data_IF_533248201040
#
_entry.id   IF_533248201040
#
_cell.length_a   1.000
_cell.length_b   1.000
_cell.length_c   1.000
_cell.angle_alpha   90.00
_cell.angle_beta   90.00
_cell.angle_gamma   90.00
#
_symmetry.space_group_name_H-M   'P 1'
#
loop_
_entity.id
_entity.type
_entity.pdbx_description
1 polymer ?
#
# COMPACT_ATOMS: atom_id res chain seq x y z
N UNK A 1 18.19 -45.69 -34.82
CA UNK A 1 18.09 -44.24 -34.24
C UNK A 1 17.14 -44.44 -33.02
N UNK A 2 17.53 -44.26 -31.93
CA UNK A 2 17.34 -45.26 -30.21
C UNK A 2 16.16 -43.76 -30.09
N UNK A 3 15.02 -44.65 -29.89
CA UNK A 3 13.51 -43.72 -29.14
C UNK A 3 14.06 -43.93 -27.29
N UNK A 4 14.18 -42.49 -27.02
CA UNK A 4 14.55 -42.14 -26.00
C UNK A 4 12.85 -42.65 -25.02
N UNK A 5 13.30 -43.41 -24.72
CA UNK A 5 11.85 -43.92 -23.39
C UNK A 5 12.30 -42.73 -22.14
N UNK A 6 11.36 -41.90 -21.94
CA UNK A 6 10.40 -41.13 -20.86
C UNK A 6 9.86 -40.00 -20.88
N UNK A 7 8.91 -40.22 -22.07
CA UNK A 7 8.29 -39.12 -21.81
C UNK A 7 6.87 -39.94 -21.79
N UNK A 8 6.65 -39.83 -20.33
CA UNK A 8 5.43 -40.25 -19.97
C UNK A 8 4.57 -38.86 -19.65
N UNK A 9 3.77 -39.17 -20.43
CA UNK A 9 2.80 -37.97 -20.57
C UNK A 9 1.95 -37.75 -19.24
N UNK A 10 2.20 -36.84 -18.04
CA UNK A 10 1.61 -36.86 -17.36
C UNK A 10 1.08 -35.78 -17.41
N UNK A 11 -0.72 -35.38 -16.58
CA UNK A 11 -1.64 -35.12 -17.60
C UNK A 11 -1.90 -33.62 -17.36
N UNK A 12 -2.86 -32.83 -17.36
CA UNK A 12 -2.62 -31.73 -17.47
C UNK A 12 -2.79 -30.81 -16.55
N UNK A 13 -1.77 -30.54 -15.44
CA UNK A 13 -1.98 -29.66 -14.17
C UNK A 13 -0.57 -29.83 -13.35
N UNK A 14 0.15 -29.77 -14.50
CA UNK A 14 1.68 -29.30 -14.24
C UNK A 14 1.77 -28.07 -13.56
N UNK A 15 2.15 -27.63 -12.70
CA UNK A 15 2.49 -26.49 -11.79
C UNK A 15 3.11 -25.80 -10.69
N UNK A 16 3.88 -25.14 -10.44
CA UNK A 16 5.21 -24.33 -9.20
C UNK A 16 4.48 -24.22 -8.12
N UNK A 17 3.05 -23.99 -8.12
CA UNK A 17 2.34 -23.44 -7.32
C UNK A 17 1.69 -24.85 -6.01
N UNK A 18 1.90 -24.41 -4.75
CA UNK A 18 1.62 -25.03 -3.83
C UNK A 18 -0.09 -24.94 -2.73
N UNK A 19 -0.81 -26.21 -2.59
CA UNK A 19 -0.25 -27.22 -2.73
C UNK A 19 -0.39 -27.69 -4.47
N UNK A 20 -0.11 -29.07 -4.84
CA UNK A 20 0.51 -29.00 -5.85
C UNK A 20 -0.52 -30.38 -6.32
N UNK A 21 -2.16 -30.22 -5.54
CA UNK A 21 -3.08 -31.06 -6.06
C UNK A 21 -4.16 -29.93 -6.42
N UNK A 22 -3.29 -28.57 -6.20
CA UNK A 22 -4.30 -27.65 -7.07
C UNK A 22 -4.49 -27.41 -8.35
N UNK A 23 -6.26 -26.98 -8.79
CA UNK A 23 -6.68 -27.55 -10.20
C UNK A 23 -6.18 -26.70 -11.28
N UNK A 24 -5.55 -26.00 -11.73
CA UNK A 24 -4.85 -24.72 -12.34
C UNK A 24 -4.67 -25.30 -14.21
N UNK A 25 -5.91 -25.69 -14.90
CA UNK A 25 -5.76 -26.38 -16.20
C UNK A 25 -5.61 -25.24 -17.46
N UNK A 26 -5.78 -23.61 -16.94
CA UNK A 26 -5.28 -22.95 -17.61
C UNK A 26 -3.86 -22.44 -17.56
N UNK A 27 -2.95 -22.88 -16.95
CA UNK A 27 -1.50 -22.26 -16.36
C UNK A 27 -1.10 -22.77 -17.25
N UNK A 28 -0.20 -20.88 -17.64
CA UNK A 28 0.66 -20.76 -18.32
C UNK A 28 2.00 -20.12 -17.80
N UNK A 29 3.60 -21.06 -17.88
CA UNK A 29 4.09 -20.13 -17.30
C UNK A 29 4.70 -18.37 -17.64
N UNK A 30 5.43 -17.68 -16.90
CA UNK A 30 6.30 -16.57 -17.74
C UNK A 30 6.25 -16.51 -18.56
N UNK A 31 6.09 -15.69 -19.99
CA UNK A 31 6.93 -15.98 -20.93
C UNK A 31 7.95 -14.78 -21.16
N UNK A 32 8.18 -13.24 -20.23
CA UNK A 32 9.18 -12.77 -19.74
C UNK A 32 10.02 -13.09 -18.84
N UNK A 33 11.08 -12.84 -19.09
CA UNK A 33 12.04 -13.25 -17.99
C UNK A 33 11.52 -12.45 -16.48
N UNK A 34 12.06 -12.73 -15.51
CA UNK A 34 11.37 -12.09 -13.79
C UNK A 34 12.04 -10.31 -14.13
N UNK A 35 13.01 -10.42 -14.35
CA UNK A 35 14.02 -8.91 -14.20
C UNK A 35 13.26 -7.94 -15.17
N UNK A 36 12.84 -8.32 -16.19
CA UNK A 36 12.34 -7.39 -17.26
C UNK A 36 10.54 -7.28 -16.62
N UNK A 37 10.25 -8.46 -16.19
CA UNK A 37 8.75 -7.97 -15.05
C UNK A 37 8.88 -7.37 -13.85
N UNK A 38 10.03 -7.23 -13.49
CA UNK A 38 10.15 -6.40 -12.08
C UNK A 38 10.86 -4.99 -12.32
N UNK A 39 11.41 -4.95 -13.25
CA UNK A 39 12.31 -3.74 -14.03
C UNK A 39 11.06 -2.74 -14.72
N UNK A 40 9.92 -3.91 -15.16
CA UNK A 40 9.12 -2.87 -16.15
C UNK A 40 7.93 -2.48 -15.09
N UNK A 41 7.41 -3.13 -14.04
CA UNK A 41 6.42 -3.04 -13.15
C UNK A 41 7.06 -1.77 -12.20
N UNK A 42 8.50 -1.99 -11.38
CA UNK A 42 9.54 -0.97 -10.61
C UNK A 42 9.44 0.28 -11.79
N UNK A 43 9.43 0.48 -12.90
CA UNK A 43 8.92 1.55 -13.81
C UNK A 43 8.09 2.13 -13.60
N UNK A 44 6.83 1.51 -13.85
CA UNK A 44 5.61 2.41 -13.58
C UNK A 44 5.22 2.72 -11.78
N UNK A 45 5.59 1.98 -11.09
CA UNK A 45 5.54 2.71 -9.61
C UNK A 45 6.72 4.05 -9.67
N UNK A 46 7.51 3.97 -9.58
CA UNK A 46 8.43 4.97 -10.04
C UNK A 46 7.88 6.27 -10.77
N UNK A 47 7.62 6.08 -11.55
CA UNK A 47 6.93 7.13 -12.76
C UNK A 47 5.46 7.92 -11.97
N UNK A 48 4.48 6.76 -11.42
CA UNK A 48 3.41 7.50 -10.67
C UNK A 48 4.30 8.29 -9.66
N UNK A 49 5.05 7.64 -8.55
CA UNK A 49 5.45 8.20 -7.39
C UNK A 49 6.15 9.73 -7.86
N UNK A 50 6.93 9.29 -8.62
CA UNK A 50 7.48 10.47 -9.30
C UNK A 50 6.69 11.58 -9.51
N UNK A 51 5.79 11.54 -10.59
CA UNK A 51 4.95 12.33 -11.14
C UNK A 51 4.04 13.21 -9.63
N UNK A 52 3.28 11.90 -8.89
CA UNK A 52 2.83 12.55 -7.94
C UNK A 52 3.15 13.29 -6.78
N UNK A 53 4.86 13.00 -6.82
CA UNK A 53 5.46 13.64 -5.91
C UNK A 53 6.30 15.44 -6.44
N UNK A 54 6.01 15.29 -7.66
CA UNK A 54 6.45 16.21 -8.82
C UNK A 54 5.30 17.34 -8.37
N UNK A 55 4.38 16.83 -8.54
CA UNK A 55 3.11 17.75 -8.35
C UNK A 55 2.60 18.35 -7.11
N UNK A 56 2.90 17.49 -5.90
CA UNK A 56 2.77 17.87 -4.76
C UNK A 56 3.88 19.02 -4.22
N UNK A 57 5.25 18.76 -5.09
CA UNK A 57 6.17 20.17 -4.61
C UNK A 57 5.49 21.04 -5.44
N UNK A 58 4.96 21.09 -6.69
CA UNK A 58 4.44 21.92 -7.24
C UNK A 58 2.88 23.02 -6.55
N UNK A 59 2.47 22.28 -5.79
CA UNK A 59 1.03 22.85 -5.65
C UNK A 59 1.34 23.45 -4.07
N UNK A 60 2.75 22.98 -3.18
CA UNK A 60 2.81 23.29 -2.40
C UNK A 60 4.88 23.15 -2.21
N UNK A 61 5.06 24.31 -2.27
CA UNK A 61 6.49 24.78 -2.39
C UNK A 61 7.50 24.67 -1.18
N UNK A 62 6.37 24.36 -0.29
CA UNK A 62 7.33 24.49 1.21
C UNK A 62 7.65 23.06 1.59
N UNK A 63 7.36 21.98 0.81
CA UNK A 63 7.93 20.50 0.69
C UNK A 63 9.48 20.67 0.23
N UNK A 64 9.96 21.22 0.65
CA UNK A 64 11.25 21.03 0.62
C UNK A 64 11.97 19.97 1.04
N UNK A 65 13.15 20.07 0.85
CA UNK A 65 14.39 18.73 2.08
C UNK A 65 14.19 18.67 3.56
N UNK A 66 13.60 19.89 3.83
CA UNK A 66 13.31 20.29 5.64
C UNK A 66 11.54 19.71 5.81
N UNK A 67 10.91 18.89 5.00
CA UNK A 67 10.37 18.35 5.32
C UNK A 67 10.18 16.77 4.96
N UNK A 68 11.53 16.41 5.34
CA UNK A 68 11.66 14.52 4.40
C UNK A 68 10.63 14.00 5.04
N UNK A 69 10.35 14.07 6.38
CA UNK A 69 8.67 13.08 6.85
C UNK A 69 7.68 13.16 6.40
N UNK A 70 7.42 14.22 5.75
CA UNK A 70 5.92 14.69 4.91
C UNK A 70 6.40 13.99 3.74
N UNK A 71 7.10 14.00 2.85
CA UNK A 71 8.02 13.48 1.72
C UNK A 71 7.93 12.48 1.75
N UNK A 72 8.38 11.35 2.74
CA UNK A 72 7.86 10.09 3.03
C UNK A 72 6.38 9.51 3.16
N UNK A 73 5.75 10.08 3.94
CA UNK A 73 4.37 9.96 4.24
C UNK A 73 3.74 9.81 3.36
N UNK A 74 3.77 10.88 2.00
CA UNK A 74 3.53 11.15 0.49
C UNK A 74 3.67 10.14 -0.41
N UNK A 75 4.81 9.72 -0.31
CA UNK A 75 5.46 8.58 -1.26
C UNK A 75 4.75 7.56 -0.54
N UNK A 76 5.03 6.86 0.51
CA UNK A 76 4.39 6.02 0.89
C UNK A 76 3.09 5.43 0.67
N UNK A 77 2.15 6.59 0.74
CA UNK A 77 0.57 6.99 0.43
C UNK A 77 0.64 6.53 -1.20
N UNK A 78 1.13 7.00 -1.86
CA UNK A 78 1.22 7.42 -3.38
C UNK A 78 1.61 5.93 -3.31
N UNK A 79 2.64 4.36 -2.92
CA UNK A 79 2.65 3.59 -3.23
C UNK A 79 2.18 3.17 -3.01
N UNK A 80 1.05 2.80 -1.95
CA UNK A 80 -0.59 2.38 -1.56
C UNK A 80 -1.26 2.73 -2.50
N UNK A 81 -1.24 3.38 -2.82
CA UNK A 81 -2.68 3.99 -3.89
C UNK A 81 -2.55 3.34 -5.03
N UNK A 82 -0.94 3.43 -5.44
CA UNK A 82 -0.45 2.57 -6.61
C UNK A 82 -0.90 0.95 -6.89
N UNK A 83 -0.23 0.03 -5.61
CA UNK A 83 -0.70 -0.99 -5.65
C UNK A 83 -1.74 -1.57 -5.31
N UNK A 84 -2.53 -0.81 -4.60
CA UNK A 84 -4.55 -1.53 -4.21
C UNK A 84 -4.98 -1.02 -5.82
N UNK A 85 -4.66 -0.09 -6.21
CA UNK A 85 -5.82 0.43 -6.93
C UNK A 85 -5.51 -0.09 -8.37
N UNK A 86 -4.16 -0.11 -8.74
CA UNK A 86 -3.40 -0.98 -10.17
C UNK A 86 -3.44 -2.38 -10.13
N UNK A 87 -2.67 -3.07 -8.81
CA UNK A 87 -1.96 -4.28 -8.98
C UNK A 87 -3.08 -4.91 -8.16
N UNK A 88 -3.58 -4.83 -7.01
CA UNK A 88 -4.81 -5.61 -6.55
C UNK A 88 -6.05 -5.05 -7.40
N UNK A 89 -6.22 -4.22 -8.14
CA UNK A 89 -7.55 -3.94 -8.68
C UNK A 89 -6.78 -4.95 -10.23
N UNK A 90 -5.49 -5.22 -10.42
CA UNK A 90 -6.46 -5.73 -11.55
C UNK A 90 -6.00 -7.29 -11.58
N UNK A 91 -5.67 -7.96 -10.00
CA UNK A 91 -6.03 -8.91 -9.23
C UNK A 91 -7.82 -9.20 -9.20
N UNK A 92 -8.57 -8.21 -9.03
CA UNK A 92 -9.90 -8.51 -8.62
C UNK A 92 -11.00 -7.98 -9.96
N UNK A 93 -10.17 -7.75 -11.05
CA UNK A 93 -10.99 -7.94 -12.30
C UNK A 93 -10.53 -8.85 -13.10
N UNK A 94 -8.83 -9.80 -13.22
CA UNK A 94 -8.69 -10.81 -14.48
C UNK A 94 -8.28 -12.15 -13.41
N UNK A 95 -8.84 -11.81 -11.78
CA UNK A 95 -8.42 -13.25 -10.98
C UNK A 95 -8.35 -14.49 -11.52
N UNK A 96 -9.60 -15.10 -12.67
CA UNK A 96 -9.78 -16.34 -13.68
C UNK A 96 -8.95 -16.39 -14.71
N UNK A 97 -8.15 -15.43 -15.08
CA UNK A 97 -7.36 -15.39 -16.46
C UNK A 97 -5.88 -14.95 -16.03
N UNK A 98 -5.80 -15.03 -14.63
CA UNK A 98 -4.15 -14.67 -14.32
C UNK A 98 -3.18 -15.90 -14.50
N UNK A 99 -4.01 -17.26 -14.21
CA UNK A 99 -3.27 -18.47 -14.66
C UNK A 99 -2.72 -18.37 -15.88
N UNK A 100 -3.38 -18.22 -16.87
CA UNK A 100 -2.87 -18.04 -18.78
C UNK A 100 -2.36 -16.88 -19.41
N UNK A 101 -2.80 -15.87 -18.75
CA UNK A 101 -2.44 -14.68 -19.62
C UNK A 101 -0.54 -14.14 -19.31
N UNK A 102 -1.06 -13.31 -20.26
CA UNK A 102 0.92 -12.85 -20.24
C UNK A 102 1.05 -11.55 -20.25
N UNK A 103 -0.06 -10.67 -19.21
CA UNK A 103 -0.12 -9.42 -19.31
C UNK A 103 1.23 -9.10 -17.93
N UNK A 104 1.98 -7.34 -18.52
CA UNK A 104 2.70 -7.53 -17.18
C UNK A 104 2.39 -7.67 -15.36
N UNK A 105 1.02 -7.24 -15.52
CA UNK A 105 0.54 -7.72 -14.27
C UNK A 105 0.26 -8.96 -14.09
N UNK A 106 -0.24 -9.72 -14.64
CA UNK A 106 -0.73 -11.31 -15.02
C UNK A 106 0.54 -12.16 -14.38
N UNK A 107 1.42 -11.79 -15.18
CA UNK A 107 3.11 -12.65 -14.95
C UNK A 107 3.55 -12.00 -13.75
N UNK A 108 3.39 -10.82 -13.01
CA UNK A 108 3.91 -10.35 -11.81
C UNK A 108 3.12 -11.26 -10.63
N UNK A 109 1.66 -11.63 -11.03
CA UNK A 109 0.90 -11.86 -10.08
C UNK A 109 1.07 -13.38 -9.56
N UNK A 110 1.86 -14.14 -10.65
CA UNK A 110 1.87 -15.44 -10.93
C UNK A 110 2.98 -15.68 -10.18
N UNK A 111 4.30 -14.69 -10.33
CA UNK A 111 5.19 -14.67 -9.69
C UNK A 111 5.36 -14.30 -8.22
N UNK A 112 4.42 -13.42 -8.07
CA UNK A 112 3.91 -13.51 -6.35
C UNK A 112 3.76 -14.33 -5.94
N UNK A 113 2.32 -15.37 -6.69
CA UNK A 113 1.91 -16.22 -6.24
C UNK A 113 2.48 -17.63 -5.76
N UNK A 114 3.40 -17.74 -6.22
CA UNK A 114 4.67 -18.59 -5.81
C UNK A 114 5.24 -18.56 -3.78
N UNK A 115 5.01 -17.40 -3.47
CA UNK A 115 4.83 -16.70 -2.32
C UNK A 115 3.40 -17.19 -1.47
N UNK A 116 2.79 -17.26 -2.47
CA UNK A 116 1.31 -17.30 -2.00
C UNK A 116 0.06 -18.17 -2.64
N UNK A 117 -0.42 -19.20 -2.97
CA UNK A 117 -0.88 -19.51 -4.31
C UNK A 117 -2.35 -19.23 -3.66
N UNK A 118 -3.17 -18.65 -3.09
CA UNK A 118 -4.23 -18.36 -2.67
C UNK A 118 -4.64 -17.44 -3.88
N UNK A 119 -3.86 -16.75 -4.17
CA UNK A 119 -3.87 -15.62 -5.56
C UNK A 119 -4.27 -16.08 -6.50
N UNK A 120 -3.19 -17.42 -7.29
CA UNK A 120 -3.52 -18.02 -8.52
C UNK A 120 -4.78 -18.80 -8.49
N UNK A 121 -4.89 -19.23 -7.13
CA UNK A 121 -6.65 -20.20 -7.19
C UNK A 121 -7.66 -19.53 -6.76
N UNK A 122 -7.50 -17.86 -6.93
CA UNK A 122 -8.86 -16.95 -6.62
C UNK A 122 -9.23 -17.33 -5.44
N UNK A 123 -8.95 -17.48 -4.22
CA UNK A 123 -9.31 -17.83 -2.83
C UNK A 123 -10.14 -16.85 -2.97
N UNK A 124 -11.36 -17.38 -2.27
CA UNK A 124 -12.38 -16.10 -1.90
C UNK A 124 -12.08 -15.55 -0.55
N UNK A 125 -11.49 -15.31 0.28
CA UNK A 125 -10.86 -14.41 1.29
C UNK A 125 -9.93 -13.67 0.48
N UNK A 126 -9.10 -13.86 0.05
CA UNK A 126 -8.05 -13.26 -0.54
C UNK A 126 -8.77 -12.06 -1.59
N UNK A 127 -9.84 -12.49 -2.14
CA UNK A 127 -10.68 -11.67 -2.99
C UNK A 127 -11.24 -10.84 -2.81
N UNK A 128 -12.15 -11.20 -1.39
CA UNK A 128 -13.05 -10.52 0.18
C UNK A 128 -11.70 -9.27 0.41
N UNK A 129 -10.41 -8.97 1.00
CA UNK A 129 -9.91 -8.70 1.18
C UNK A 129 -9.21 -7.83 -0.15
N UNK A 130 -8.70 -8.09 -0.61
CA UNK A 130 -8.21 -7.43 -1.97
C UNK A 130 -9.81 -6.40 -2.48
N UNK A 131 -10.93 -6.84 -2.21
CA UNK A 131 -11.40 -6.23 -2.67
C UNK A 131 -12.32 -4.26 -1.89
N UNK A 132 -11.71 -4.86 -0.63
CA UNK A 132 -12.01 -3.82 0.45
C UNK A 132 -10.24 -2.66 0.16
N UNK A 133 -9.02 -3.75 -0.33
CA UNK A 133 -7.79 -2.78 -0.11
C UNK A 133 -8.43 -1.87 -1.52
N UNK A 134 -8.70 -2.07 -2.71
CA UNK A 134 -9.03 -1.61 -4.10
C UNK A 134 -9.78 -1.22 -3.56
N UNK A 135 -11.22 -1.02 -2.89
CA UNK A 135 -12.55 -0.32 -3.05
C UNK A 135 -12.35 1.13 -1.71
N UNK A 136 -11.11 0.74 -0.79
CA UNK A 136 -11.67 1.27 0.34
C UNK A 136 -10.61 2.22 0.58
N UNK A 137 -9.02 1.57 0.43
CA UNK A 137 -7.42 1.39 1.57
C UNK A 137 -6.97 2.59 0.11
N UNK A 138 -7.33 2.16 -0.95
CA UNK A 138 -6.39 2.87 -2.55
C UNK A 138 -6.96 4.09 -2.71
N UNK A 139 -8.47 4.32 -2.59
CA UNK A 139 -8.52 5.99 -2.70
C UNK A 139 -8.25 6.22 -1.71
N UNK A 140 -8.28 5.99 -0.11
CA UNK A 140 -8.31 6.80 1.01
C UNK A 140 -6.88 7.36 0.98
N UNK A 141 -5.82 6.33 0.76
CA UNK A 141 -4.52 6.54 0.48
C UNK A 141 -4.40 7.73 -0.77
N UNK A 142 -4.57 7.64 -1.61
CA UNK A 142 -4.30 8.91 -2.52
C UNK A 142 -5.03 10.13 -2.14
N UNK A 143 -6.12 9.94 -1.06
CA UNK A 143 -6.34 11.38 -0.44
C UNK A 143 -5.34 11.70 1.09
N UNK A 144 -4.92 10.65 1.45
CA UNK A 144 -4.12 10.69 2.74
C UNK A 144 -2.81 12.44 1.78
N UNK A 145 -2.66 11.08 0.49
CA UNK A 145 -1.49 12.08 0.34
C UNK A 145 -2.00 13.36 -0.72
N UNK A 146 -3.12 13.56 -0.84
CA UNK A 146 -3.51 15.15 -1.45
C UNK A 146 -3.13 16.32 -0.23
N UNK A 147 -3.92 15.33 0.96
CA UNK A 147 -4.40 15.99 2.08
C UNK A 147 -2.79 16.89 2.58
N UNK A 148 -2.05 15.86 2.37
CA UNK A 148 -0.69 16.41 3.31
C UNK A 148 -0.29 17.38 1.78
N UNK A 149 -0.08 17.21 0.26
CA UNK A 149 0.75 17.89 -0.54
C UNK A 149 -0.29 19.27 -0.33
N UNK A 150 -1.55 19.23 0.60
CA UNK A 150 -2.14 20.26 0.13
C UNK A 150 -1.92 21.62 1.51
N UNK A 151 -1.43 20.57 2.70
CA UNK A 151 -1.28 21.54 3.79
C UNK A 151 0.13 22.52 3.59
N UNK A 152 -0.66 23.69 3.12
CA UNK A 152 0.54 25.01 2.91
C UNK A 152 0.58 26.01 4.47
N UNK A 153 0.21 25.57 5.46
CA UNK A 153 0.49 25.83 6.72
C UNK A 153 1.81 26.22 6.94
N UNK A 154 2.19 27.83 6.75
CA UNK A 154 3.31 27.98 7.08
C UNK A 154 4.02 27.71 8.10
N UNK A 155 5.00 27.58 8.54
CA UNK A 155 5.89 27.82 9.95
C UNK A 155 6.34 28.91 9.25
N UNK A 156 5.64 30.24 10.13
CA UNK A 156 5.71 31.10 10.84
C UNK A 156 6.69 30.72 12.13
N UNK A 157 7.95 30.40 11.98
CA UNK A 157 8.91 31.07 12.68
C UNK A 157 8.75 32.34 13.45
N UNK A 158 8.85 32.18 14.65
CA UNK A 158 8.80 33.52 15.30
C UNK A 158 9.81 33.95 15.49
N UNK A 159 9.33 34.92 14.07
CA UNK A 159 10.40 36.25 14.89
C UNK A 159 9.80 36.85 15.27
N UNK A 160 9.74 37.36 16.65
CA UNK A 160 8.95 38.55 17.58
C UNK A 160 9.93 39.80 16.95
N UNK A 161 8.89 40.42 15.74
CA UNK A 161 9.15 41.91 15.86
C UNK A 161 7.93 42.89 16.10
N UNK A 162 7.75 43.24 17.23
CA UNK A 162 7.15 44.48 17.28
C UNK A 162 6.91 45.75 16.64
N UNK A 163 5.53 45.28 15.74
CA UNK A 163 4.90 46.59 15.53
C UNK A 163 3.64 46.75 15.46
N UNK A 164 3.28 47.63 15.88
CA UNK A 164 1.76 47.96 15.97
C UNK A 164 1.27 48.93 14.86
N UNK A 165 0.32 48.15 14.23
CA UNK A 165 -1.18 49.55 14.41
C UNK A 165 -2.18 48.47 13.58
N UNK A 166 -3.39 48.51 13.80
CA UNK A 166 -4.36 48.90 12.91
C UNK A 166 -5.40 47.71 12.62
N UNK A 167 -6.02 47.58 13.11
CA UNK A 167 -7.92 46.45 12.77
C UNK A 167 -8.20 47.29 11.50
N UNK A 168 -8.57 45.98 10.80
CA UNK A 168 -9.99 45.74 10.41
C UNK A 168 -9.81 44.76 9.15
N UNK A 169 -9.61 43.21 9.84
CA UNK A 169 -10.11 42.35 8.72
C UNK A 169 -10.18 40.78 9.96
N UNK A 170 -11.07 41.14 10.45
CA UNK A 170 -10.96 39.81 11.64
C UNK A 170 -11.92 38.64 11.18
N UNK A 171 -12.81 38.87 10.32
CA UNK A 171 -13.52 37.73 10.07
C UNK A 171 -13.42 36.28 8.36
N UNK A 172 -12.21 37.22 7.64
CA UNK A 172 -11.34 36.26 6.82
C UNK A 172 -10.29 35.45 7.46
N UNK A 173 -9.68 35.51 8.61
CA UNK A 173 -8.56 34.95 9.42
C UNK A 173 -8.93 34.03 9.88
N UNK A 174 -10.25 34.27 11.00
CA UNK A 174 -10.36 33.25 11.87
C UNK A 174 -11.49 32.27 10.87
N UNK A 175 -11.92 31.90 9.66
CA UNK A 175 -12.22 31.56 8.70
C UNK A 175 -11.22 30.69 8.27
N UNK A 176 -10.18 30.90 7.76
CA UNK A 176 -8.78 30.69 7.39
C UNK A 176 -8.44 29.49 8.23
N UNK A 177 -8.21 30.00 9.39
CA UNK A 177 -7.53 29.13 10.62
C UNK A 177 -8.29 28.12 10.75
N UNK A 178 -9.62 28.05 11.08
CA UNK A 178 -10.67 26.71 11.37
C UNK A 178 -10.42 26.02 10.33
N UNK A 179 -10.42 26.35 8.72
CA UNK A 179 -10.32 25.02 7.44
C UNK A 179 -9.08 24.67 7.81
N UNK A 180 -8.11 25.22 8.01
CA UNK A 180 -6.56 24.87 8.05
C UNK A 180 -6.22 23.85 8.98
N UNK A 181 -7.34 24.11 10.41
CA UNK A 181 -7.43 23.29 11.46
C UNK A 181 -7.89 21.26 11.06
N UNK A 182 -8.98 21.86 10.16
CA UNK A 182 -9.90 20.59 10.18
C UNK A 182 -9.23 19.78 8.97
N UNK A 183 -8.54 20.83 8.36
CA UNK A 183 -7.89 19.58 7.22
C UNK A 183 -6.59 18.74 7.63
N UNK A 184 -6.27 19.58 9.27
CA UNK A 184 -4.96 18.97 9.60
C UNK A 184 -5.54 17.36 10.26
N UNK A 185 -6.43 17.80 10.84
CA UNK A 185 -7.63 16.81 11.77
C UNK A 185 -8.01 15.81 10.99
N UNK A 186 -8.50 15.95 9.89
CA UNK A 186 -9.52 15.16 8.82
C UNK A 186 -7.69 14.34 8.21
N UNK A 187 -6.84 14.60 8.03
CA UNK A 187 -5.41 14.47 7.20
C UNK A 187 -4.84 12.90 8.62
N UNK A 188 -4.80 13.27 9.84
CA UNK A 188 -4.45 12.29 10.71
C UNK A 188 -5.56 11.35 11.01
N UNK A 189 -7.25 11.61 10.91
CA UNK A 189 -8.10 10.42 10.91
C UNK A 189 -7.99 9.64 9.88
N UNK A 190 -7.89 10.06 8.79
CA UNK A 190 -8.15 9.23 7.42
C UNK A 190 -6.45 8.72 7.50
N UNK A 191 -5.30 9.11 7.65
CA UNK A 191 -4.14 8.05 8.12
C UNK A 191 -4.30 7.31 9.38
N UNK A 192 -4.36 7.65 10.46
CA UNK A 192 -4.51 6.55 11.37
C UNK A 192 -6.09 5.35 10.67
N UNK A 193 -6.86 5.52 9.72
CA UNK A 193 -7.84 4.72 9.58
C UNK A 193 -7.56 3.78 8.25
N UNK A 194 -6.34 4.49 7.47
CA UNK A 194 -5.53 3.71 6.17
C UNK A 194 -4.67 2.51 7.13
N UNK A 195 -3.97 3.16 8.05
CA UNK A 195 -2.96 2.62 8.82
C UNK A 195 -3.59 1.13 9.66
N UNK A 196 -4.37 1.47 9.99
CA UNK A 196 -5.42 0.63 10.93
C UNK A 196 -6.09 -0.67 9.78
N UNK A 197 -6.41 -0.22 9.12
CA UNK A 197 -6.84 -1.24 7.52
C UNK A 197 -5.55 -2.29 7.01
N UNK A 198 -4.50 -1.49 7.01
CA UNK A 198 -3.00 -2.15 6.40
C UNK A 198 -2.84 -3.21 7.46
N UNK A 199 -2.71 -3.41 8.82
CA UNK A 199 -2.39 -3.47 10.18
C UNK A 199 -3.62 -4.84 10.10
N UNK A 200 -4.75 -4.63 10.09
CA UNK A 200 -5.72 -5.50 9.98
C UNK A 200 -5.13 -6.63 8.88
N UNK A 201 -5.52 -5.88 7.65
CA UNK A 201 -5.18 -6.63 6.46
C UNK A 201 -3.88 -7.97 6.48
N UNK A 202 -3.11 -7.13 7.13
CA UNK A 202 -1.84 -7.76 7.29
C UNK A 202 -2.41 -9.19 8.42
N UNK A 203 -2.73 -8.99 9.42
CA UNK A 203 -2.79 -9.72 10.50
C UNK A 203 -3.64 -10.85 9.92
N UNK A 204 -4.68 -10.49 8.97
CA UNK A 204 -5.66 -11.68 8.57
C UNK A 204 -4.90 -12.30 7.77
N UNK A 205 -4.14 -11.94 6.88
CA UNK A 205 -3.53 -12.12 5.91
C UNK A 205 -2.38 -13.31 6.32
N UNK A 206 -1.67 -13.51 7.19
CA UNK A 206 -0.73 -14.28 7.75
C UNK A 206 -1.76 -15.18 8.72
N UNK A 207 -2.60 -14.85 9.78
CA UNK A 207 -3.60 -15.37 10.66
C UNK A 207 -4.02 -16.15 9.78
N UNK A 208 -5.07 -16.22 8.45
CA UNK A 208 -5.98 -17.05 7.80
C UNK A 208 -4.39 -18.20 7.39
N UNK A 209 -3.33 -17.84 7.07
CA UNK A 209 -2.59 -18.61 6.19
C UNK A 209 -2.05 -19.54 7.19
N UNK A 210 -1.70 -19.38 8.46
CA UNK A 210 -1.27 -20.19 9.65
C UNK A 210 -2.48 -20.81 10.38
N UNK A 211 -3.50 -20.01 10.20
CA UNK A 211 -4.87 -21.03 10.71
C UNK A 211 -5.19 -22.44 9.75
N UNK A 212 -5.26 -22.37 8.48
CA UNK A 212 -5.21 -23.24 7.21
C UNK A 212 -3.66 -24.67 7.39
N UNK A 213 -2.97 -24.02 7.41
CA UNK A 213 -1.88 -24.76 7.72
C UNK A 213 -1.82 -25.63 8.89
N UNK A 214 -2.20 -24.90 9.92
CA UNK A 214 -2.35 -25.44 11.25
C UNK A 214 -4.00 -26.54 11.36
N UNK A 215 -4.61 -26.47 10.79
CA UNK A 215 -5.90 -27.37 10.93
C UNK A 215 -6.29 -28.02 10.05
N UNK A 216 -5.92 -27.90 8.33
CA UNK A 216 -5.81 -28.63 7.25
C UNK A 216 -4.83 -28.77 6.91
N UNK A 217 -3.59 -29.11 7.38
CA UNK A 217 -2.26 -29.11 6.57
C UNK A 217 -1.67 -29.17 5.27
N UNK A 218 -2.73 -27.35 5.25
CA UNK A 218 -2.62 -27.23 3.78
C UNK A 218 -1.30 -25.80 3.53
N UNK A 219 -0.16 -26.08 3.06
CA UNK A 219 0.17 -24.93 2.72
C UNK A 219 0.43 -24.37 1.71
N UNK A 220 0.30 -22.81 1.52
CA UNK A 220 -0.20 -22.41 0.20
C UNK A 220 1.24 -21.70 -0.36
N UNK A 221 2.30 -21.50 0.27
CA UNK A 221 4.01 -21.07 -0.12
C UNK A 221 4.37 -22.11 -0.70
N UNK A 222 5.24 -21.83 -1.33
CA UNK A 222 6.52 -22.73 -2.05
C UNK A 222 7.98 -22.63 -0.61
N UNK A 223 8.01 -23.99 -0.62
CA UNK A 223 8.80 -24.24 0.73
C UNK A 223 10.82 -23.51 0.12
N UNK A 224 11.06 -23.23 -0.74
CA UNK A 224 12.17 -22.41 -0.52
C UNK A 224 12.27 -21.02 -0.06
N UNK A 225 13.27 -20.28 0.46
CA UNK A 225 13.50 -19.73 1.47
C UNK A 225 13.09 -17.92 0.82
N UNK A 226 13.34 -18.26 -0.49
CA UNK A 226 13.23 -16.58 -1.18
C UNK A 226 11.54 -16.97 -0.98
N UNK A 227 10.42 -17.66 -1.57
CA UNK A 227 9.06 -17.41 -1.79
C UNK A 227 8.89 -17.60 -0.10
N UNK A 228 9.04 -17.74 0.93
CA UNK A 228 8.10 -17.72 2.13
C UNK A 228 9.07 -16.72 2.57
N UNK A 229 10.36 -16.27 2.67
CA UNK A 229 11.21 -15.40 3.75
C UNK A 229 11.24 -13.79 3.26
N UNK A 230 11.38 -13.86 1.53
CA UNK A 230 11.73 -12.84 1.12
C UNK A 230 9.96 -12.21 0.80
N UNK A 231 9.50 -13.18 -0.08
CA UNK A 231 8.16 -12.71 -0.70
C UNK A 231 6.84 -12.38 0.61
N UNK A 232 6.43 -13.31 0.60
CA UNK A 232 5.89 -13.83 1.69
C UNK A 232 5.54 -13.07 2.97
N UNK A 233 6.87 -13.26 3.66
CA UNK A 233 7.28 -12.77 5.21
C UNK A 233 8.19 -10.98 4.24
N UNK A 234 8.69 -11.08 3.92
CA UNK A 234 9.39 -9.96 3.35
C UNK A 234 8.91 -9.09 2.71
N UNK A 235 8.19 -9.49 1.44
CA UNK A 235 7.05 -8.01 0.67
C UNK A 235 6.45 -7.40 1.04
N UNK A 236 5.46 -8.13 2.61
CA UNK A 236 4.22 -7.83 3.53
C UNK A 236 4.88 -6.82 4.64
N UNK A 237 6.61 -7.44 4.97
CA UNK A 237 6.55 -6.39 6.02
C UNK A 237 6.48 -5.29 6.56
N UNK A 238 6.25 -4.29 5.26
CA UNK A 238 6.57 -3.00 5.14
C UNK A 238 4.87 -2.39 5.36
N UNK A 239 3.95 -2.98 5.27
CA UNK A 239 2.70 -2.80 5.37
C UNK A 239 1.99 -3.30 7.46
N UNK A 240 2.96 -3.74 7.83
CA UNK A 240 3.61 -4.04 8.91
C UNK A 240 3.59 -2.94 9.67
N UNK A 241 4.76 -2.64 9.20
CA UNK A 241 5.94 -1.51 10.35
C UNK A 241 5.64 -0.03 10.19
N UNK A 242 5.36 0.10 8.56
CA UNK A 242 5.63 1.66 8.05
C UNK A 242 4.12 2.49 9.25
N UNK A 243 2.70 1.35 8.66
CA UNK A 243 1.42 1.86 9.17
C UNK A 243 1.74 2.02 10.72
N UNK A 244 2.42 1.17 11.57
CA UNK A 244 2.60 1.05 12.75
C UNK A 244 3.31 2.32 13.39
N UNK A 245 4.83 2.42 12.52
CA UNK A 245 5.19 4.05 12.99
C UNK A 245 4.39 5.28 12.69
N UNK A 246 3.25 5.18 11.68
CA UNK A 246 2.58 6.14 10.86
C UNK A 246 1.58 6.52 12.10
N UNK A 247 0.76 5.70 12.21
CA UNK A 247 -0.10 5.64 13.68
C UNK A 247 0.21 6.00 14.76
N UNK A 248 1.52 5.50 15.55
CA UNK A 248 2.36 6.07 16.62
C UNK A 248 2.26 7.40 16.37
N UNK A 249 3.00 8.06 15.60
CA UNK A 249 2.98 9.59 14.44
C UNK A 249 2.41 10.17 14.84
N UNK A 250 0.72 9.46 14.34
CA UNK A 250 -0.75 10.32 14.12
C UNK A 250 -0.56 10.74 15.79
N UNK A 251 -1.13 9.58 16.44
CA UNK A 251 -1.97 9.49 17.81
C UNK A 251 -0.45 10.43 18.81
N UNK A 252 0.52 11.13 18.73
CA UNK A 252 1.65 11.26 19.31
C UNK A 252 1.09 13.11 19.52
N UNK A 253 0.20 13.21 17.51
CA UNK A 253 0.36 14.89 17.51
C UNK A 253 -1.34 14.87 17.44
N UNK A 254 -2.17 14.10 17.71
CA UNK A 254 -3.49 14.27 18.07
C UNK A 254 -3.63 14.72 19.74
N UNK A 255 -2.73 13.94 20.47
CA UNK A 255 -2.73 14.14 21.74
C UNK A 255 -1.85 15.25 22.01
N UNK A 256 -0.81 15.66 21.58
CA UNK A 256 -0.41 17.30 21.85
C UNK A 256 -1.34 18.27 21.43
N UNK A 257 -1.96 18.29 20.62
CA UNK A 257 -3.08 19.25 19.97
C UNK A 257 -4.26 19.61 21.26
N UNK A 258 -4.41 17.77 22.12
CA UNK A 258 -5.17 18.09 22.84
C UNK A 258 -4.64 19.01 24.05
N UNK A 259 -3.50 18.84 24.62
CA UNK A 259 -3.16 19.12 25.75
C UNK A 259 -2.61 20.61 25.26
N UNK A 260 -2.02 21.27 24.30
CA UNK A 260 -2.17 22.76 23.79
C UNK A 260 -3.41 23.37 23.59
N UNK A 261 -4.71 22.73 23.82
CA UNK A 261 -6.02 23.48 23.67
C UNK A 261 -6.37 23.22 25.42
N UNK A 262 -5.87 22.77 26.17
CA UNK A 262 -6.41 22.85 27.59
C UNK A 262 -5.44 24.03 28.18
N UNK A 263 -4.19 23.79 28.20
CA UNK A 263 -3.14 24.70 28.78
C UNK A 263 -3.99 26.01 28.00
N UNK A 264 -4.38 26.80 27.03
CA UNK A 264 -4.92 28.37 26.58
C UNK A 264 -6.31 27.94 27.16
N UNK A 265 -6.94 27.32 28.03
CA UNK A 265 -8.53 27.47 28.63
C UNK A 265 -7.92 27.84 30.17
N UNK A 266 -6.66 27.81 30.87
CA UNK A 266 -6.35 28.19 32.03
C UNK A 266 -5.48 29.77 32.25
N UNK A 267 -5.17 29.89 31.31
CA UNK A 267 -4.16 31.22 30.82
C UNK A 267 -5.70 32.21 30.52
#
# INVERSE_FOLDING_TARGET
MAHKPDDIWLGPNHHPYHPQSLQLPTYAPNSSPIPVILGSFGGLIAGFIGAGLGLARRYNPSLGRKSAGEQFTIVWFLLCGFLHLFFEGYFILFHSTIPSSQSLFAQLWKEYSLSDSRYVAADPFMLCIETLTVLIWGPLSLLVAVLIATDTTTSSSSSSSSSSSSSSSSSSSSSSSSRSARRRALRHVLQITVCIGHLYGVALYYGTCGFIERYAGVTYSRPEFLYFWVYYAGMNAPWASVPAWLLWRSGKEIVRAFEGSQGKKMD
#
